data_IF_859115835764
#
_entry.id   IF_859115835764
#
_cell.length_a   1.000
_cell.length_b   1.000
_cell.length_c   1.000
_cell.angle_alpha   90.00
_cell.angle_beta   90.00
_cell.angle_gamma   90.00
#
_symmetry.space_group_name_H-M   'P 1'
#
loop_
_entity.id
_entity.type
_entity.pdbx_description
1 polymer ?
#
# COMPACT_ATOMS: atom_id res chain seq x y z
N UNK A 1 7.13 -4.86 4.22
CA UNK A 1 5.98 -3.30 3.36
C UNK A 1 5.45 -3.21 5.15
N UNK A 2 6.27 -3.37 6.59
CA UNK A 2 6.11 -3.34 8.08
C UNK A 2 5.46 -2.19 8.39
N UNK A 3 6.07 -0.99 8.04
CA UNK A 3 5.56 -0.07 8.18
C UNK A 3 4.93 1.23 7.41
N UNK A 4 3.77 1.14 6.67
CA UNK A 4 2.81 1.72 5.54
C UNK A 4 2.58 2.88 6.11
N UNK A 5 1.58 2.19 7.06
CA UNK A 5 1.59 3.46 7.81
C UNK A 5 1.75 4.55 8.79
N UNK A 6 3.11 4.17 9.74
CA UNK A 6 3.34 4.58 10.76
C UNK A 6 4.63 5.60 9.47
N UNK A 7 4.96 5.42 8.67
CA UNK A 7 5.61 5.93 7.54
C UNK A 7 4.68 7.23 6.78
N UNK A 8 3.62 6.95 6.37
CA UNK A 8 2.76 7.81 6.14
C UNK A 8 2.21 8.81 6.57
N UNK A 9 2.19 8.40 8.29
CA UNK A 9 1.44 9.31 9.50
C UNK A 9 2.78 10.67 9.75
N UNK A 10 4.19 9.90 9.49
CA UNK A 10 5.60 10.68 9.65
C UNK A 10 5.85 11.60 8.41
N UNK A 11 5.22 11.69 7.32
CA UNK A 11 5.63 12.18 6.19
C UNK A 11 6.65 11.74 5.66
N UNK A 12 7.42 10.82 6.10
CA UNK A 12 8.44 9.65 5.72
C UNK A 12 8.59 9.02 4.30
N UNK A 13 9.30 9.33 3.42
CA UNK A 13 9.51 8.71 1.85
C UNK A 13 10.33 7.63 2.67
N UNK A 14 9.35 6.32 2.50
CA UNK A 14 10.87 5.08 2.08
C UNK A 14 11.87 4.76 1.23
N UNK A 15 13.49 4.57 1.44
CA UNK A 15 13.94 4.11 0.65
C UNK A 15 13.87 2.90 0.09
N UNK A 16 12.73 1.99 0.51
CA UNK A 16 12.42 0.98 -0.37
C UNK A 16 10.73 1.14 -1.02
N UNK A 17 10.62 1.05 -2.45
CA UNK A 17 9.33 1.25 -2.43
C UNK A 17 8.81 0.65 -3.24
N UNK A 18 9.69 -0.68 -3.29
CA UNK A 18 8.68 -1.88 -3.98
C UNK A 18 9.36 -3.37 -3.26
N UNK A 19 8.71 -4.42 -3.58
CA UNK A 19 9.09 -5.27 -3.13
C UNK A 19 8.44 -6.78 -3.24
N UNK A 20 8.41 -7.76 -2.29
CA UNK A 20 7.58 -8.92 -2.04
C UNK A 20 6.92 -9.25 -0.97
N UNK A 21 5.61 -9.78 -0.93
CA UNK A 21 5.34 -10.48 0.27
C UNK A 21 5.04 -11.58 0.04
N UNK A 22 3.87 -11.85 1.46
CA UNK A 22 3.47 -13.77 0.67
C UNK A 22 2.37 -13.88 -0.33
N UNK A 23 2.76 -13.98 -1.93
CA UNK A 23 1.86 -14.28 -2.91
C UNK A 23 1.41 -12.97 -3.37
N UNK A 24 1.86 -11.68 -3.31
CA UNK A 24 2.16 -10.55 -4.17
C UNK A 24 3.08 -9.62 -3.68
N UNK A 25 3.44 -8.73 -4.94
CA UNK A 25 4.39 -7.37 -5.09
C UNK A 25 3.81 -6.39 -4.69
N UNK A 26 4.40 -5.82 -3.69
CA UNK A 26 3.79 -4.29 -3.29
C UNK A 26 4.65 -3.23 -3.89
N UNK A 27 4.10 -1.63 -3.96
CA UNK A 27 4.61 -0.89 -4.64
C UNK A 27 4.00 0.68 -3.65
N UNK A 28 4.64 1.38 -3.75
CA UNK A 28 4.62 2.47 -2.96
C UNK A 28 4.82 3.54 -3.70
N UNK A 29 3.74 4.09 -4.09
CA UNK A 29 3.01 4.74 -5.42
C UNK A 29 3.46 5.90 -5.15
N UNK A 30 3.13 6.86 -3.96
CA UNK A 30 3.14 8.28 -3.39
C UNK A 30 2.84 7.70 -1.46
N UNK A 31 3.10 9.22 -1.19
CA UNK A 31 2.79 9.49 0.31
C UNK A 31 0.82 9.06 0.34
N UNK A 32 1.01 7.92 1.25
CA UNK A 32 -0.27 7.23 1.93
C UNK A 32 -1.39 6.72 0.43
N UNK A 33 -0.48 6.16 -0.81
CA UNK A 33 -0.81 4.95 -1.75
C UNK A 33 -0.22 4.31 -2.00
N UNK A 34 -0.74 3.02 -1.81
CA UNK A 34 0.03 1.95 -1.68
C UNK A 34 -0.23 0.80 -3.01
N UNK A 35 -0.17 0.33 -4.09
CA UNK A 35 -0.27 -0.38 -4.69
C UNK A 35 0.17 -2.24 -4.21
N UNK A 36 -0.97 -2.73 -4.34
CA UNK A 36 -0.92 -4.86 -3.92
C UNK A 36 -1.15 -5.19 -5.01
N UNK A 37 -0.36 -6.25 -5.80
CA UNK A 37 -0.60 -6.60 -7.24
C UNK A 37 -0.34 -8.59 -7.03
N UNK A 38 -1.38 -9.12 -6.62
CA UNK A 38 -1.16 -10.59 -6.11
C UNK A 38 -0.29 -11.37 -7.72
N UNK A 39 0.47 -11.96 -7.09
CA UNK A 39 1.38 -12.85 -7.99
C UNK A 39 0.23 -15.03 -8.60
N UNK A 40 -1.10 -15.17 -8.12
CA UNK A 40 -1.58 -15.47 -8.83
C UNK A 40 -2.50 -14.22 -9.90
N UNK A 41 -3.06 -14.96 -10.96
CA UNK A 41 -4.15 -14.08 -11.93
C UNK A 41 -5.20 -14.05 -10.88
N UNK A 42 -5.47 -12.73 -11.12
CA UNK A 42 -6.96 -11.89 -11.09
C UNK A 42 -7.84 -12.34 -12.28
N UNK A 43 -8.82 -12.01 -12.28
CA UNK A 43 -9.95 -11.67 -13.41
C UNK A 43 -9.25 -10.41 -13.87
N UNK A 44 -8.66 -10.33 -14.98
CA UNK A 44 -8.56 -9.03 -15.81
C UNK A 44 -9.10 -7.60 -15.64
N UNK A 45 -9.96 -7.85 -15.22
CA UNK A 45 -10.90 -6.38 -15.08
C UNK A 45 -11.41 -6.00 -13.36
N UNK A 46 -10.32 -6.78 -12.43
CA UNK A 46 -10.91 -7.06 -11.20
C UNK A 46 -9.74 -6.11 -10.30
N UNK A 47 -10.19 -4.90 -9.92
CA UNK A 47 -9.57 -4.29 -9.06
C UNK A 47 -10.54 -3.74 -7.78
N UNK A 48 -9.86 -3.83 -6.72
CA UNK A 48 -10.18 -3.09 -5.62
C UNK A 48 -9.26 -1.73 -4.92
N UNK A 49 -10.62 -0.21 -4.44
CA UNK A 49 -9.40 0.84 -3.99
C UNK A 49 -10.20 0.58 -2.88
N UNK A 50 -9.93 0.68 -1.67
CA UNK A 50 -9.66 1.00 0.07
C UNK A 50 -9.46 2.33 0.04
N UNK A 51 -10.34 2.94 0.58
CA UNK A 51 -9.41 4.50 0.95
C UNK A 51 -9.70 4.28 2.48
N UNK A 52 -8.70 5.00 3.37
CA UNK A 52 -9.38 5.21 4.48
C UNK A 52 -8.54 6.80 5.18
N UNK A 53 -9.21 7.13 5.90
CA UNK A 53 -8.59 8.88 6.68
C UNK A 53 -8.72 8.36 8.14
N UNK A 54 -7.98 8.81 8.48
CA UNK A 54 -7.58 8.78 10.14
C UNK A 54 -8.68 9.93 10.44
N UNK A 55 -9.07 9.36 11.70
CA UNK A 55 -10.44 10.21 12.19
C UNK A 55 -9.85 10.72 12.96
N UNK A 56 -10.32 12.09 13.34
CA UNK A 56 -10.07 13.09 14.00
C UNK A 56 -11.60 13.27 14.93
N UNK A 57 -11.67 12.19 15.88
CA UNK A 57 -12.76 12.13 16.82
C UNK A 57 -11.69 12.71 17.75
N UNK A 58 -12.58 14.31 18.42
CA UNK A 58 -12.08 14.98 19.50
C UNK A 58 -12.57 14.26 20.74
#
# INVERSE_FOLDING_TARGET
MDNFLALTLSGTTPRVTQGKGAGFRWRWLSHGLLELTPDAPVDRDRALILSARRSTAR
#
